data_IF_991797891090
#
_entry.id   IF_991797891090
#
_cell.length_a   1.000
_cell.length_b   1.000
_cell.length_c   1.000
_cell.angle_alpha   90.00
_cell.angle_beta   90.00
_cell.angle_gamma   90.00
#
_symmetry.space_group_name_H-M   'P 1'
#
loop_
_entity.id
_entity.type
_entity.pdbx_description
1 polymer ?
#
# COMPACT_ATOMS: atom_id res chain seq x y z
N UNK A 1 26.29 -20.17 -1.22
CA UNK A 1 25.12 -19.62 -0.16
C UNK A 1 24.10 -20.46 -0.98
N UNK A 2 22.86 -20.84 -0.06
CA UNK A 2 21.92 -21.00 -0.20
C UNK A 2 21.08 -20.39 0.18
N UNK A 3 19.62 -20.30 -0.73
CA UNK A 3 18.69 -19.10 -0.25
C UNK A 3 17.77 -20.10 -0.60
N UNK A 4 16.34 -19.48 0.43
CA UNK A 4 14.77 -20.05 0.23
C UNK A 4 14.01 -18.56 0.34
N UNK A 5 12.95 -19.30 -0.55
CA UNK A 5 11.83 -18.24 -0.15
C UNK A 5 10.62 -18.59 0.39
N UNK A 6 10.44 -17.75 1.50
CA UNK A 6 9.02 -18.58 2.12
C UNK A 6 7.60 -17.79 1.53
N UNK A 7 6.64 -18.56 1.53
CA UNK A 7 5.29 -17.37 1.26
C UNK A 7 4.49 -17.94 2.33
N UNK A 8 4.09 -16.61 3.28
CA UNK A 8 3.89 -16.45 4.37
C UNK A 8 2.65 -15.66 4.28
N UNK A 9 1.32 -15.47 4.65
CA UNK A 9 -0.06 -14.97 5.10
C UNK A 9 1.11 -13.49 5.73
N UNK A 10 0.53 -12.40 5.06
CA UNK A 10 1.06 -10.99 5.84
C UNK A 10 0.51 -10.54 6.88
N UNK A 11 -0.75 -10.93 7.72
CA UNK A 11 -0.66 -11.26 9.23
C UNK A 11 0.65 -11.72 9.79
N UNK A 12 1.00 -12.88 9.68
CA UNK A 12 2.33 -13.28 10.10
C UNK A 12 3.92 -12.96 9.83
N UNK A 13 3.68 -12.11 8.84
CA UNK A 13 4.88 -11.59 8.37
C UNK A 13 5.73 -11.03 9.01
N UNK A 14 5.34 -9.73 9.88
CA UNK A 14 6.08 -9.50 11.21
C UNK A 14 6.50 -10.10 12.28
N UNK A 15 6.00 -11.01 12.30
CA UNK A 15 6.37 -12.23 13.24
C UNK A 15 7.68 -13.08 12.77
N UNK A 16 7.64 -13.34 11.92
CA UNK A 16 9.03 -14.27 10.76
C UNK A 16 10.15 -13.40 10.43
N UNK A 17 10.12 -11.84 10.66
CA UNK A 17 10.96 -10.86 10.80
C UNK A 17 11.50 -10.78 11.88
N UNK A 18 10.93 -10.66 12.63
CA UNK A 18 11.33 -10.76 14.25
C UNK A 18 12.29 -12.02 14.25
N UNK A 19 11.41 -12.74 14.15
CA UNK A 19 12.16 -14.17 14.43
C UNK A 19 13.66 -14.49 13.68
N UNK A 20 13.31 -14.45 12.52
CA UNK A 20 14.56 -13.84 11.64
C UNK A 20 15.69 -13.44 12.15
N UNK A 21 15.24 -12.27 12.77
CA UNK A 21 16.33 -10.98 13.38
C UNK A 21 16.79 -11.53 14.74
N UNK A 22 16.38 -12.64 15.52
CA UNK A 22 16.95 -13.28 16.34
C UNK A 22 17.51 -14.42 16.25
N UNK A 23 18.01 -14.90 15.10
CA UNK A 23 18.61 -15.76 14.34
C UNK A 23 20.50 -15.36 13.86
N UNK A 24 21.10 -15.66 14.59
CA UNK A 24 22.53 -15.08 14.61
C UNK A 24 23.11 -15.14 13.36
N UNK A 25 22.56 -16.58 13.36
CA UNK A 25 23.74 -16.96 11.46
C UNK A 25 22.96 -15.95 10.01
N UNK A 26 21.81 -15.69 10.83
CA UNK A 26 21.58 -14.35 9.44
C UNK A 26 22.12 -13.50 9.02
N UNK A 27 22.38 -13.64 7.74
CA UNK A 27 23.56 -12.16 7.38
C UNK A 27 22.95 -11.21 6.70
N UNK A 28 21.63 -11.77 5.85
CA UNK A 28 20.92 -10.93 5.44
C UNK A 28 19.40 -10.96 5.34
N UNK A 29 18.72 -9.68 5.44
CA UNK A 29 17.04 -10.12 5.17
C UNK A 29 16.50 -9.25 3.74
N UNK A 30 16.02 -9.70 2.81
CA UNK A 30 15.74 -8.85 1.31
C UNK A 30 14.16 -8.63 1.98
N UNK A 31 13.80 -7.75 2.13
CA UNK A 31 12.06 -7.10 2.14
C UNK A 31 12.04 -6.70 0.91
N UNK A 32 11.03 -7.18 0.16
CA UNK A 32 10.55 -6.37 -0.87
C UNK A 32 9.25 -5.33 -0.60
N UNK A 33 10.19 -4.52 -0.54
CA UNK A 33 9.17 -2.80 -0.17
C UNK A 33 7.88 -2.93 -0.80
N UNK A 34 7.23 -3.17 -0.04
CA UNK A 34 5.57 -2.82 -0.64
C UNK A 34 5.59 -1.41 -0.83
N UNK A 35 5.69 -0.87 -1.96
CA UNK A 35 5.32 0.24 -2.52
C UNK A 35 4.25 1.29 -1.72
N UNK A 36 5.11 1.42 -0.02
CA UNK A 36 4.23 2.64 0.24
C UNK A 36 4.08 3.69 -0.12
N UNK A 37 3.01 3.79 -0.44
CA UNK A 37 1.99 5.24 -0.81
C UNK A 37 3.14 6.23 -0.11
N UNK A 38 3.94 7.41 -0.94
CA UNK A 38 4.52 8.22 0.06
C UNK A 38 3.38 9.75 -0.04
N UNK A 39 3.80 10.38 1.51
CA UNK A 39 3.43 11.40 1.85
C UNK A 39 2.81 12.00 0.82
N UNK A 40 3.42 12.32 -0.56
CA UNK A 40 3.41 13.29 -1.37
C UNK A 40 2.15 12.47 -2.52
N UNK A 41 2.18 11.31 -2.85
CA UNK A 41 1.27 10.47 -3.38
C UNK A 41 -0.25 10.54 -2.68
N UNK A 42 -0.35 10.13 -1.15
CA UNK A 42 -1.14 10.94 -0.20
C UNK A 42 -1.86 11.98 -0.77
N UNK A 43 -1.04 12.70 -0.77
CA UNK A 43 -1.90 14.52 -0.93
C UNK A 43 -1.94 14.68 -2.10
N UNK A 44 -1.29 14.12 -3.21
CA UNK A 44 -2.04 14.18 -4.60
C UNK A 44 -3.21 13.73 -4.52
N UNK A 45 -3.44 12.40 -4.15
CA UNK A 45 -4.72 11.47 -4.71
C UNK A 45 -6.01 12.50 -3.67
N UNK A 46 -5.92 12.71 -2.20
CA UNK A 46 -6.43 13.90 -1.86
C UNK A 46 -7.06 15.30 -2.50
N UNK A 47 -5.71 15.88 -3.09
CA UNK A 47 -5.94 17.15 -4.09
C UNK A 47 -6.95 16.77 -5.29
N UNK A 48 -7.02 15.59 -5.80
CA UNK A 48 -7.43 15.20 -6.67
C UNK A 48 -9.17 15.05 -6.45
N UNK A 49 -9.31 14.58 -5.62
CA UNK A 49 -10.51 14.13 -5.01
C UNK A 49 -11.03 15.31 -5.27
N UNK A 50 -10.81 16.24 -3.97
CA UNK A 50 -11.45 17.55 -3.94
C UNK A 50 -11.54 18.40 -4.82
N UNK A 51 -10.81 18.17 -6.43
CA UNK A 51 -11.09 18.91 -7.61
C UNK A 51 -12.22 18.38 -8.15
N UNK A 52 -12.41 17.05 -8.35
CA UNK A 52 -13.13 16.24 -8.82
C UNK A 52 -15.03 16.47 -8.15
N UNK A 53 -15.01 16.58 -6.87
CA UNK A 53 -15.91 16.81 -5.87
C UNK A 53 -16.23 18.82 -6.30
N UNK A 54 -15.39 19.16 -6.57
CA UNK A 54 -15.71 20.95 -7.00
C UNK A 54 -16.33 20.67 -8.56
N UNK A 55 -15.93 19.88 -9.57
CA UNK A 55 -16.43 19.82 -10.52
C UNK A 55 -17.59 19.31 -10.66
N UNK A 56 -18.04 18.58 -10.22
CA UNK A 56 -19.14 18.36 -10.13
C UNK A 56 -20.24 18.29 -9.57
N UNK A 57 -20.09 19.58 -8.62
CA UNK A 57 -21.09 20.66 -7.72
C UNK A 57 -20.89 21.88 -8.85
N UNK A 58 -19.96 21.85 -9.17
CA UNK A 58 -20.26 22.90 -10.20
C UNK A 58 -21.15 22.42 -11.98
N UNK A 59 -21.52 21.22 -11.94
CA UNK A 59 -21.92 21.21 -13.27
C UNK A 59 -21.39 20.32 -14.12
N UNK A 60 -20.20 20.53 -13.92
CA UNK A 60 -18.98 20.01 -14.98
C UNK A 60 -18.58 18.96 -15.47
N UNK A 61 -19.31 17.94 -14.20
CA UNK A 61 -18.29 16.58 -14.52
C UNK A 61 -19.84 15.84 -13.60
N UNK A 62 -19.64 14.35 -13.87
CA UNK A 62 -21.01 13.88 -13.66
C UNK A 62 -20.63 12.80 -12.07
N UNK A 63 -21.57 12.93 -11.25
CA UNK A 63 -21.32 12.19 -10.01
C UNK A 63 -21.29 10.64 -10.18
N UNK A 64 -20.53 9.79 -9.61
CA UNK A 64 -20.64 8.57 -9.55
C UNK A 64 -20.60 7.92 -8.15
N UNK A 65 -21.04 6.56 -7.99
CA UNK A 65 -21.09 6.34 -6.65
C UNK A 65 -19.64 5.88 -5.67
N UNK A 66 -19.97 6.48 -5.38
CA UNK A 66 -18.86 6.35 -4.08
C UNK A 66 -18.35 4.83 -3.22
N UNK A 67 -19.12 4.01 -3.43
CA UNK A 67 -18.48 2.38 -3.16
C UNK A 67 -18.26 2.02 -4.12
N UNK A 68 -18.58 2.21 -5.38
CA UNK A 68 -18.47 1.53 -6.74
C UNK A 68 -16.77 2.42 -6.53
N UNK A 69 -15.86 3.37 -6.63
CA UNK A 69 -15.08 4.11 -6.50
C UNK A 69 -14.27 2.80 -5.55
N UNK A 70 -14.56 2.82 -4.04
CA UNK A 70 -13.42 2.50 -3.76
C UNK A 70 -13.06 0.73 -3.75
N UNK A 71 -14.54 -0.15 -4.53
CA UNK A 71 -14.14 -1.33 -4.92
C UNK A 71 -13.48 -1.75 -6.12
N UNK A 72 -12.68 -0.49 -6.69
CA UNK A 72 -12.03 -0.37 -8.37
C UNK A 72 -10.90 -0.37 -7.35
N UNK A 73 -10.32 0.18 -6.47
CA UNK A 73 -9.08 0.26 -5.81
C UNK A 73 -8.29 -0.94 -5.25
#
# INVERSE_FOLDING_TARGET
MRQVTLHIPDKKYQLFIDLAKSLDFVKKIEEEEKEELTKDQILAGLEQGIKEINLVKTGKLKARNARELIDEL
#
